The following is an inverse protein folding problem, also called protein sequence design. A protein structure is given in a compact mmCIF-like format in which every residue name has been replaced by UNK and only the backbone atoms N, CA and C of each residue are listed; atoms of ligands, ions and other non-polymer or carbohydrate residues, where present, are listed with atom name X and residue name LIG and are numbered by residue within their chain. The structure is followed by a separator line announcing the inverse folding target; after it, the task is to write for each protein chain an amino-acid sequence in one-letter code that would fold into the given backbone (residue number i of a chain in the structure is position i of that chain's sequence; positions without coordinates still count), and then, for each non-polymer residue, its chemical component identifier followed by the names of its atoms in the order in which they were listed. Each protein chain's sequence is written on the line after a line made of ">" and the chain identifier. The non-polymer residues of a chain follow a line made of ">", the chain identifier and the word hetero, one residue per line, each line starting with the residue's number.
data_IF_256440762663
#
_entry.id   IF_256440762663
#
_cell.length_a   1.000
_cell.length_b   1.000
_cell.length_c   1.000
_cell.angle_alpha   90.00
_cell.angle_beta   90.00
_cell.angle_gamma   90.00
#
_symmetry.space_group_name_H-M   'P 1'
#
loop_
_entity.id
_entity.type
_entity.pdbx_description
1 polymer ?
#
# COMPACT_ATOMS: atom_id res chain seq x y z
N UNK A 1 -11.27 -16.93 -10.00
CA UNK A 1 -9.82 -16.42 -10.06
C UNK A 1 -10.33 -14.99 -10.20
N UNK A 2 -11.56 -14.44 -11.04
CA UNK A 2 -12.28 -12.03 -10.68
C UNK A 2 -12.66 -12.36 -9.80
N UNK A 3 -13.35 -12.83 -8.73
CA UNK A 3 -13.69 -12.30 -7.78
C UNK A 3 -12.58 -11.68 -6.37
N UNK A 4 -11.16 -12.24 -6.65
CA UNK A 4 -10.01 -11.80 -5.10
C UNK A 4 -9.50 -10.83 -5.94
N UNK A 5 -9.07 -11.32 -7.72
CA UNK A 5 -8.76 -9.88 -8.23
C UNK A 5 -9.59 -8.93 -8.12
N UNK A 6 -10.83 -8.45 -8.47
CA UNK A 6 -11.65 -7.59 -7.15
C UNK A 6 -11.69 -7.09 -6.27
N UNK A 7 -11.63 -7.92 -5.23
CA UNK A 7 -11.52 -7.70 -3.58
C UNK A 7 -10.00 -7.14 -4.07
N UNK A 8 -8.78 -7.57 -4.34
CA UNK A 8 -7.75 -6.52 -3.69
C UNK A 8 -7.33 -4.94 -4.58
N UNK A 9 -8.34 -4.58 -5.74
CA UNK A 9 -8.17 -3.60 -6.56
C UNK A 9 -9.07 -2.72 -5.38
N UNK A 10 -10.40 -3.63 -4.65
CA UNK A 10 -11.14 -2.40 -4.09
C UNK A 10 -10.35 -2.23 -2.41
N UNK A 11 -9.78 -3.08 -2.09
CA UNK A 11 -9.00 -2.82 -1.18
C UNK A 11 -8.17 -1.45 -1.11
N UNK A 12 -7.52 -1.84 -2.34
CA UNK A 12 -5.81 -0.81 -2.54
C UNK A 12 -6.97 0.24 -3.23
N UNK A 13 -7.98 0.45 -3.43
CA UNK A 13 -8.77 2.01 -3.23
C UNK A 13 -9.23 2.65 -2.63
N UNK A 14 -9.42 1.71 -0.92
CA UNK A 14 -10.12 1.79 0.19
C UNK A 14 -8.70 2.43 0.86
N UNK A 15 -7.42 1.74 0.46
CA UNK A 15 -6.24 2.20 1.34
C UNK A 15 -5.93 3.14 0.84
N UNK A 16 -5.54 3.94 -0.50
CA UNK A 16 -5.90 4.82 -1.30
C UNK A 16 -6.20 6.50 -0.38
N UNK A 17 -7.76 6.24 -0.38
CA UNK A 17 -8.60 7.00 0.02
C UNK A 17 -8.01 7.37 1.76
N UNK A 18 -7.89 6.28 2.28
CA UNK A 18 -7.32 6.10 4.11
C UNK A 18 -6.02 7.29 3.75
N UNK A 19 -5.05 7.06 3.11
CA UNK A 19 -3.26 7.63 2.80
C UNK A 19 -3.77 8.69 2.31
N UNK A 20 -4.75 9.13 1.55
CA UNK A 20 -5.07 10.84 1.32
C UNK A 20 -5.72 11.44 2.17
N UNK A 21 -6.75 11.01 3.03
CA UNK A 21 -7.44 11.55 3.75
C UNK A 21 -6.10 11.90 5.30
N UNK A 22 -5.50 11.06 5.63
CA UNK A 22 -4.12 11.10 6.43
C UNK A 22 -2.83 11.96 6.03
N UNK A 23 -3.24 12.48 4.95
CA UNK A 23 -2.03 13.25 3.98
C UNK A 23 -2.82 15.00 4.34
N UNK A 24 -3.70 14.75 3.68
CA UNK A 24 -4.58 16.50 4.18
C UNK A 24 -4.90 16.80 5.26
N UNK A 25 -4.74 16.02 6.07
CA UNK A 25 -4.75 15.89 7.91
C UNK A 25 -3.41 16.50 7.97
N UNK A 26 -2.08 15.99 7.77
CA UNK A 26 -0.90 16.09 8.02
C UNK A 26 -0.54 17.66 7.67
N UNK A 27 -1.44 18.39 6.77
CA UNK A 27 -1.23 19.49 5.97
C UNK A 27 -0.82 19.07 4.64
N UNK A 28 -1.05 17.99 3.68
CA UNK A 28 -0.78 17.78 2.54
C UNK A 28 0.82 16.61 2.42
N UNK A 29 0.89 15.93 1.24
CA UNK A 29 1.42 14.75 0.94
C UNK A 29 2.75 14.72 1.93
N UNK A 30 3.67 16.17 1.60
CA UNK A 30 5.17 16.04 1.95
C UNK A 30 5.35 16.22 3.59
N UNK A 31 4.36 17.19 3.57
CA UNK A 31 4.34 17.00 5.55
C UNK A 31 3.66 15.57 5.85
N UNK A 32 3.19 14.76 5.52
CA UNK A 32 2.32 13.09 6.17
C UNK A 32 3.77 12.30 5.85
N UNK A 33 4.12 12.03 4.13
CA UNK A 33 6.13 11.62 3.91
C UNK A 33 7.20 11.60 5.01
N UNK A 34 6.87 13.06 5.39
CA UNK A 34 7.89 13.39 6.76
C UNK A 34 7.69 12.46 7.46
N UNK A 35 6.47 12.38 7.79
CA UNK A 35 6.13 11.50 9.80
C UNK A 35 6.07 10.15 9.28
N UNK A 36 5.70 9.60 8.08
CA UNK A 36 5.76 8.47 7.93
C UNK A 36 6.55 7.72 7.17
N UNK A 37 8.19 8.45 6.61
CA UNK A 37 8.95 8.23 6.12
C UNK A 37 9.62 7.17 6.48
N UNK A 38 10.28 6.33 7.54
CA UNK A 38 10.27 5.10 8.15
C UNK A 38 9.27 3.85 7.60
N UNK A 39 8.06 3.78 7.48
CA UNK A 39 6.83 3.18 7.03
C UNK A 39 7.05 3.33 5.40
N UNK A 40 6.94 4.23 5.16
CA UNK A 40 6.99 4.53 3.53
C UNK A 40 8.50 3.33 3.12
N UNK A 41 9.54 3.67 3.38
CA UNK A 41 10.73 3.16 3.08
C UNK A 41 10.62 1.37 3.52
N UNK A 42 9.89 1.28 4.26
CA UNK A 42 9.53 -0.72 4.43
C UNK A 42 8.64 -0.91 3.47
N UNK A 43 7.42 0.06 3.62
CA UNK A 43 6.76 0.11 2.15
C UNK A 43 7.45 -0.55 0.63
N UNK A 44 8.51 0.63 0.55
CA UNK A 44 8.79 0.87 -0.90
C UNK A 44 9.89 -0.55 -0.98
N UNK A 45 10.87 -0.84 -0.22
CA UNK A 45 11.30 -1.96 -0.14
C UNK A 45 10.57 -3.16 -0.66
N UNK A 46 9.44 -3.55 0.19
CA UNK A 46 8.88 -4.62 0.32
C UNK A 46 8.02 -4.96 -1.62
N UNK A 47 7.39 -3.54 -1.76
CA UNK A 47 6.92 -3.55 -3.26
C UNK A 47 8.10 -3.59 -4.40
N UNK A 48 9.56 -3.13 -4.10
CA UNK A 48 10.67 -4.39 -5.30
C UNK A 48 10.61 -5.03 -4.86
N UNK A 49 10.87 -6.06 -4.02
CA UNK A 49 10.71 -7.27 -3.87
C UNK A 49 9.81 -8.16 -4.79
N UNK A 50 8.65 -7.39 -4.38
CA UNK A 50 7.53 -8.06 -5.26
C UNK A 50 7.54 -7.53 -6.38
N UNK A 51 7.84 -6.63 -7.14
CA UNK A 51 7.92 -6.59 -8.35
C UNK A 51 8.79 -7.11 -9.19
N UNK A 52 10.00 -7.66 -8.07
CA UNK A 52 11.78 -8.31 -8.93
C UNK A 52 11.09 -9.97 -8.82
N UNK A 53 9.58 -10.70 -8.21
CA UNK A 53 9.25 -11.59 -8.43
C UNK A 53 8.28 -11.66 -9.58
N UNK A 54 8.84 -13.07 -10.31
CA UNK A 54 8.60 -12.99 -11.90
C UNK A 54 7.08 -13.00 -12.45
N UNK A 55 6.24 -13.95 -11.09
CA UNK A 55 5.13 -14.59 -11.27
C UNK A 55 4.51 -14.06 -9.54
N UNK A 56 4.05 -12.82 -9.36
CA UNK A 56 3.65 -12.84 -7.39
C UNK A 56 2.17 -13.50 -7.73
N UNK A 57 1.83 -14.45 -6.90
CA UNK A 57 0.43 -14.78 -6.62
C UNK A 57 -0.27 -14.23 -5.73
N UNK A 58 -1.84 -14.80 -5.72
CA UNK A 58 -2.48 -13.67 -5.13
C UNK A 58 -2.48 -13.70 -3.50
N UNK A 59 -2.28 -14.78 -3.15
CA UNK A 59 -1.86 -14.54 -2.05
C UNK A 59 -0.31 -13.64 -1.62
N UNK A 60 0.25 -13.47 -2.26
CA UNK A 60 1.51 -12.85 -2.06
C UNK A 60 1.03 -11.32 -2.14
N UNK A 61 -0.01 -10.79 -3.32
CA UNK A 61 -0.30 -9.46 -3.54
C UNK A 61 -1.51 -9.38 -2.33
N UNK A 62 -1.80 -10.25 -1.82
CA UNK A 62 -2.76 -9.83 -0.61
C UNK A 62 -1.53 -9.46 0.87
N UNK A 63 -0.66 -10.07 0.82
CA UNK A 63 -0.09 -10.53 1.90
C UNK A 63 0.80 -8.69 2.03
N UNK A 64 1.07 -8.22 0.46
CA UNK A 64 1.63 -7.06 0.30
C UNK A 64 0.93 -5.97 0.70
N UNK A 65 -0.88 -5.93 0.30
CA UNK A 65 -1.78 -5.09 0.53
C UNK A 65 -2.25 -4.85 1.75
N UNK A 66 -1.90 -5.90 2.46
CA UNK A 66 -1.90 -5.70 3.95
C UNK A 66 -0.97 -5.09 4.79
N UNK A 67 0.41 -5.49 4.12
CA UNK A 67 1.34 -4.86 4.80
C UNK A 67 1.58 -3.39 4.95
N UNK A 68 0.93 -2.77 3.05
CA UNK A 68 0.53 -1.20 2.87
C UNK A 68 -0.02 -0.81 3.56
N UNK A 69 -1.49 -1.73 4.31
CA UNK A 69 -2.13 -1.15 5.60
C UNK A 69 -2.06 -0.40 6.36
N UNK A 70 -0.58 -0.84 6.76
CA UNK A 70 0.43 -0.38 7.89
C UNK A 70 0.82 1.47 7.92
N UNK A 71 0.72 1.89 6.51
CA UNK A 71 0.89 3.38 6.20
C UNK A 71 -0.62 4.12 6.78
N UNK A 72 -1.45 3.33 6.98
CA UNK A 72 -2.75 4.64 7.90
C UNK A 72 -3.04 3.90 9.05
#
# INVERSE_FOLDING_TARGET
>A
QGLAKSALRDDLAALQRELTADALQAGGQSAWEVAQRPAVERAQRMLTELADTKSPDLAMLSVALRELRHLA
#
